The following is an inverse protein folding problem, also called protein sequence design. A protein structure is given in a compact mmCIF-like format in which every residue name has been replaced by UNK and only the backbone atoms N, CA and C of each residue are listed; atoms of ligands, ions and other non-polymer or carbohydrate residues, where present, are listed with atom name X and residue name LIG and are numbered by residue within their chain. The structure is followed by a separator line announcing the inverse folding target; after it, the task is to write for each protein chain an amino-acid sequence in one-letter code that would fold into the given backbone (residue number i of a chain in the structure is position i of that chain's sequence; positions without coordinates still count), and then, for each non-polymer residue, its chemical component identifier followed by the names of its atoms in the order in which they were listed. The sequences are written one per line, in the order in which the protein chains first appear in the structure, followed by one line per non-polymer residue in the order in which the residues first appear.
data_IF_852567744980
#
_entry.id   IF_852567744980
#
_cell.length_a   1.000
_cell.length_b   1.000
_cell.length_c   1.000
_cell.angle_alpha   90.00
_cell.angle_beta   90.00
_cell.angle_gamma   90.00
#
_symmetry.space_group_name_H-M   'P 1'
#
loop_
_entity.id
_entity.type
_entity.pdbx_description
1 polymer ?
#
# COMPACT_ATOMS: atom_id res chain seq x y z
N UNK A 1 27.64 -3.84 3.37
CA UNK A 1 28.93 -3.08 3.26
C UNK A 1 28.77 -2.21 1.43
N UNK A 2 28.65 -1.02 1.45
CA UNK A 2 28.46 0.27 0.48
C UNK A 2 29.96 0.88 0.31
N UNK A 3 29.95 0.99 -1.14
CA UNK A 3 31.29 1.33 -1.68
C UNK A 3 31.05 2.34 -2.56
N UNK A 4 30.86 3.99 -2.14
CA UNK A 4 30.62 4.88 -3.35
C UNK A 4 32.36 5.13 -3.82
N UNK A 5 31.99 5.40 -5.06
CA UNK A 5 33.09 5.69 -5.72
C UNK A 5 32.65 7.09 -6.75
N UNK A 6 33.29 8.54 -6.03
CA UNK A 6 33.17 9.60 -6.93
C UNK A 6 34.28 9.94 -7.41
N UNK A 7 33.75 10.23 -9.06
CA UNK A 7 34.66 10.36 -9.65
C UNK A 7 35.37 12.16 -9.60
N UNK A 8 36.37 12.81 -10.18
CA UNK A 8 37.18 13.78 -9.92
C UNK A 8 37.07 13.91 -11.03
N UNK A 9 36.80 15.08 -11.96
CA UNK A 9 37.44 16.20 -12.63
C UNK A 9 38.01 17.20 -12.29
N UNK A 10 39.89 17.66 -12.54
CA UNK A 10 40.56 18.26 -12.14
C UNK A 10 40.48 19.54 -13.26
N UNK A 11 41.16 21.01 -13.25
CA UNK A 11 41.90 21.34 -13.71
C UNK A 11 41.65 22.96 -13.03
N UNK A 12 43.27 23.14 -11.90
CA UNK A 12 43.68 24.59 -12.15
C UNK A 12 43.45 25.94 -12.72
N UNK A 13 43.86 27.28 -12.34
CA UNK A 13 45.04 27.67 -11.17
C UNK A 13 44.39 29.06 -10.74
N UNK A 14 44.99 29.36 -9.13
CA UNK A 14 45.48 30.74 -9.13
C UNK A 14 44.90 31.46 -7.68
N UNK A 15 45.56 31.99 -6.91
CA UNK A 15 45.56 32.08 -5.58
C UNK A 15 44.77 33.60 -5.32
N UNK A 16 44.17 34.11 -4.29
CA UNK A 16 44.64 34.89 -3.27
C UNK A 16 43.28 35.52 -2.28
N UNK A 17 43.62 35.53 -1.64
CA UNK A 17 43.08 35.92 0.13
C UNK A 17 41.39 36.23 0.23
N UNK A 18 40.56 35.80 0.89
CA UNK A 18 40.11 36.39 2.39
C UNK A 18 39.09 35.16 2.57
N UNK A 19 39.86 35.11 4.06
CA UNK A 19 38.52 33.68 4.78
C UNK A 19 38.15 32.61 4.72
N UNK A 20 38.87 31.34 5.30
CA UNK A 20 38.49 30.39 6.01
C UNK A 20 37.15 30.28 6.10
N UNK A 21 36.25 29.58 5.73
CA UNK A 21 35.03 28.99 5.81
C UNK A 21 35.65 27.91 7.55
N UNK A 22 35.37 28.23 9.10
CA UNK A 22 35.53 27.20 9.81
C UNK A 22 34.44 26.14 9.52
N UNK A 23 35.17 25.07 9.97
CA UNK A 23 34.66 23.65 9.49
C UNK A 23 34.32 23.45 10.77
N UNK A 24 32.99 23.81 11.55
CA UNK A 24 32.81 22.76 13.04
C UNK A 24 32.70 20.97 12.41
N UNK A 25 33.87 20.27 12.88
CA UNK A 25 34.05 18.84 13.28
C UNK A 25 32.45 18.25 13.91
N UNK A 26 31.77 17.36 13.55
CA UNK A 26 30.68 16.94 14.56
C UNK A 26 31.86 16.38 15.90
N UNK A 27 31.53 16.81 16.71
CA UNK A 27 32.17 16.14 18.06
C UNK A 27 31.51 14.77 17.99
N UNK A 28 32.75 14.32 18.38
CA UNK A 28 32.78 12.44 18.16
C UNK A 28 32.37 12.49 19.69
N UNK A 29 31.18 12.65 20.43
CA UNK A 29 30.65 11.86 21.60
C UNK A 29 30.89 10.60 21.82
N UNK A 30 32.23 10.62 22.60
CA UNK A 30 32.61 9.34 23.38
C UNK A 30 31.68 9.46 24.47
N UNK A 31 30.34 9.02 24.62
CA UNK A 31 29.64 8.63 25.22
C UNK A 31 29.98 6.93 25.79
N UNK A 32 30.54 6.84 26.86
CA UNK A 32 31.24 5.12 27.30
C UNK A 32 29.88 4.97 28.24
N UNK A 33 29.27 4.05 27.94
CA UNK A 33 27.47 3.52 28.04
C UNK A 33 28.61 2.63 29.54
N UNK A 34 28.39 3.20 30.61
CA UNK A 34 28.14 2.93 31.82
C UNK A 34 27.23 1.32 32.15
N UNK A 35 27.68 0.08 31.84
CA UNK A 35 27.20 -0.63 32.27
C UNK A 35 26.62 -1.03 33.58
N UNK A 36 25.37 -0.69 34.52
CA UNK A 36 25.15 -0.80 35.45
C UNK A 36 23.56 -1.23 35.40
N UNK A 37 23.62 -2.80 34.96
CA UNK A 37 21.73 -3.62 35.27
C UNK A 37 21.82 -3.47 36.72
N UNK A 38 20.76 -2.55 36.73
CA UNK A 38 19.99 -3.24 38.11
C UNK A 38 18.49 -2.06 38.12
N UNK A 39 18.03 -1.48 37.54
CA UNK A 39 16.56 -1.16 37.27
C UNK A 39 15.17 -1.43 36.38
N UNK A 40 14.27 -2.25 36.89
CA UNK A 40 13.10 -2.61 35.67
C UNK A 40 13.02 -2.02 34.95
N UNK A 41 12.68 -2.90 33.83
CA UNK A 41 12.44 -2.38 32.65
C UNK A 41 11.13 -2.40 31.84
N UNK A 42 10.56 -0.96 31.88
CA UNK A 42 9.57 -0.69 31.45
C UNK A 42 10.21 -0.11 29.68
N UNK A 43 9.88 -1.35 29.05
CA UNK A 43 9.87 -0.79 27.51
C UNK A 43 9.45 0.29 26.77
N UNK A 44 8.16 0.75 27.81
CA UNK A 44 6.73 0.95 27.50
C UNK A 44 6.46 2.25 27.87
N UNK A 45 6.31 3.13 26.81
CA UNK A 45 6.07 5.04 27.13
C UNK A 45 4.57 5.16 27.08
N UNK A 46 4.39 5.91 28.55
CA UNK A 46 2.58 6.11 28.50
C UNK A 46 2.15 6.92 27.54
N UNK A 47 2.85 8.09 27.52
CA UNK A 47 2.76 9.32 27.17
C UNK A 47 2.69 9.43 25.89
N UNK A 48 1.51 9.95 24.94
CA UNK A 48 1.64 10.17 23.80
C UNK A 48 2.48 10.71 22.89
N UNK A 49 3.07 10.15 21.67
CA UNK A 49 4.29 10.81 20.86
C UNK A 49 3.77 12.27 20.41
N UNK A 50 4.12 13.03 20.01
CA UNK A 50 4.31 14.47 19.42
C UNK A 50 3.08 14.24 17.84
N UNK A 51 3.33 13.82 17.15
CA UNK A 51 2.59 13.15 16.03
C UNK A 51 1.11 13.39 16.67
N UNK A 52 0.94 11.94 17.59
CA UNK A 52 0.03 12.01 18.13
C UNK A 52 -1.08 12.93 19.27
N UNK A 53 -0.38 14.00 19.45
CA UNK A 53 -0.94 15.34 20.03
C UNK A 53 -1.56 16.40 19.19
N UNK A 54 -0.84 15.83 18.21
CA UNK A 54 -1.91 16.80 16.56
C UNK A 54 -3.03 16.28 16.59
N UNK A 55 -3.41 14.84 16.53
CA UNK A 55 -4.45 14.19 16.08
C UNK A 55 -5.12 14.64 17.47
N UNK A 56 -5.06 14.67 18.87
CA UNK A 56 -5.85 14.81 20.15
C UNK A 56 -6.31 16.26 19.95
N UNK A 57 -5.58 16.96 19.68
CA UNK A 57 -5.73 18.63 19.19
C UNK A 57 -7.15 18.53 18.68
N UNK A 58 -7.24 17.88 17.49
CA UNK A 58 -8.34 17.83 16.08
C UNK A 58 -9.49 16.49 16.78
N UNK A 59 -9.44 16.47 17.86
CA UNK A 59 -10.86 15.52 18.33
C UNK A 59 -11.86 15.59 18.04
N UNK A 60 -11.73 17.42 18.44
CA UNK A 60 -13.31 17.98 18.66
C UNK A 60 -13.91 17.89 17.17
N UNK A 61 -12.90 18.85 16.75
CA UNK A 61 -13.35 18.96 14.97
C UNK A 61 -13.54 17.83 14.42
N UNK A 62 -13.16 16.30 14.50
CA UNK A 62 -13.53 15.37 13.41
C UNK A 62 -14.69 14.81 14.18
N UNK A 63 -14.65 15.16 15.31
CA UNK A 63 -16.17 14.36 16.18
C UNK A 63 -17.28 14.95 15.64
N UNK A 64 -17.58 16.72 15.88
CA UNK A 64 -18.45 17.63 15.01
C UNK A 64 -18.20 17.03 13.58
N UNK A 65 -17.14 16.59 12.78
CA UNK A 65 -17.50 16.20 11.55
C UNK A 65 -18.16 14.91 11.18
N UNK A 66 -18.49 14.14 12.60
CA UNK A 66 -19.11 12.81 12.45
C UNK A 66 -17.62 11.50 12.40
N UNK A 67 -16.86 11.65 12.89
CA UNK A 67 -15.53 10.85 12.48
C UNK A 67 -15.03 11.04 13.97
N UNK A 68 -14.77 9.75 14.76
CA UNK A 68 -14.32 9.29 16.12
C UNK A 68 -13.42 8.45 16.43
N UNK A 69 -12.27 8.81 17.35
CA UNK A 69 -10.75 8.48 17.14
C UNK A 69 -11.04 7.45 18.10
N UNK A 70 -9.93 6.39 18.06
CA UNK A 70 -9.72 5.53 18.77
C UNK A 70 -9.55 6.00 20.26
N UNK A 71 -9.63 4.92 21.63
CA UNK A 71 -9.69 6.15 22.80
C UNK A 71 -8.16 6.49 23.20
N UNK A 72 -7.00 6.30 22.30
CA UNK A 72 -5.90 6.76 22.52
C UNK A 72 -5.93 8.19 22.47
N UNK A 73 -6.73 8.50 21.33
CA UNK A 73 -6.80 10.03 20.72
C UNK A 73 -7.51 11.14 21.37
N UNK A 74 -8.58 10.47 22.87
CA UNK A 74 -9.25 11.00 23.20
C UNK A 74 -8.70 12.43 23.78
N UNK A 75 -9.32 13.43 24.24
CA UNK A 75 -8.81 14.83 24.98
C UNK A 75 -8.93 13.31 26.83
N UNK A 76 -8.08 13.36 27.52
CA UNK A 76 -8.13 13.02 28.90
C UNK A 76 -7.75 12.09 29.13
N UNK A 77 -7.68 10.97 27.46
CA UNK A 77 -6.78 9.59 27.72
C UNK A 77 -5.67 9.42 28.48
N UNK A 78 -6.71 8.11 29.46
CA UNK A 78 -5.31 7.51 30.51
C UNK A 78 -5.23 5.89 30.35
N UNK A 79 -4.20 5.53 30.55
CA UNK A 79 -4.05 4.15 29.43
C UNK A 79 -4.93 2.92 30.09
N UNK A 80 -5.53 1.97 29.47
CA UNK A 80 -6.59 1.54 30.24
C UNK A 80 -5.78 0.10 30.87
N UNK A 81 -4.71 -0.22 30.98
CA UNK A 81 -4.41 -0.93 31.54
C UNK A 81 -3.75 -0.45 33.21
N UNK A 82 -3.76 0.44 33.30
CA UNK A 82 -3.51 1.71 34.67
C UNK A 82 -4.61 0.86 35.38
N UNK A 83 -5.34 1.38 34.48
CA UNK A 83 -6.88 1.37 35.71
C UNK A 83 -7.90 -0.17 35.47
N UNK A 84 -7.30 -1.40 34.91
CA UNK A 84 -7.25 -3.26 34.47
C UNK A 84 -6.48 -3.56 34.76
N UNK A 85 -5.27 -2.90 35.25
CA UNK A 85 -4.45 -3.97 35.78
C UNK A 85 -4.08 -5.09 34.96
N UNK A 86 -3.95 -5.26 33.66
CA UNK A 86 -3.58 -5.63 32.26
C UNK A 86 -2.75 -5.58 32.33
N UNK A 87 -1.82 -6.68 31.19
CA UNK A 87 -0.16 -6.41 31.00
C UNK A 87 -1.03 -5.10 29.65
N UNK A 88 0.00 -3.95 29.64
CA UNK A 88 0.00 -3.21 28.53
C UNK A 88 -0.48 -3.64 27.02
N UNK A 89 -0.04 -4.61 26.57
CA UNK A 89 0.80 -5.36 25.41
C UNK A 89 -1.47 -6.09 25.11
N UNK A 90 -1.79 -6.06 25.98
CA UNK A 90 -3.29 -7.01 26.21
C UNK A 90 -4.06 -5.96 25.78
N UNK A 91 -3.83 -4.45 26.05
CA UNK A 91 -4.92 -3.20 26.02
C UNK A 91 -4.85 -2.64 24.49
N UNK A 92 -6.17 -3.14 24.06
CA UNK A 92 -5.91 -1.83 22.22
C UNK A 92 -5.76 -0.83 22.50
N UNK A 93 -5.47 0.31 23.62
CA UNK A 93 -4.88 1.28 23.08
C UNK A 93 -3.67 1.83 23.64
N UNK A 94 -2.64 0.77 23.37
CA UNK A 94 -1.75 0.57 23.52
C UNK A 94 -0.85 0.74 21.98
N UNK A 95 -1.82 0.28 21.20
CA UNK A 95 -2.13 0.36 19.52
C UNK A 95 -1.14 2.38 19.19
N UNK A 96 -0.09 1.86 18.73
CA UNK A 96 0.19 3.52 18.41
C UNK A 96 0.04 3.00 16.57
N UNK A 97 -0.30 3.85 15.52
CA UNK A 97 -0.13 3.84 14.24
C UNK A 97 1.35 5.11 13.55
N UNK A 98 2.36 4.31 13.33
CA UNK A 98 3.57 3.98 13.06
C UNK A 98 4.07 5.46 12.02
N UNK A 99 2.94 5.83 10.52
CA UNK A 99 2.53 6.74 9.90
C UNK A 99 2.02 8.49 10.70
N UNK A 100 2.87 9.05 11.42
CA UNK A 100 2.46 10.16 11.71
C UNK A 100 1.00 11.10 11.07
N UNK A 101 0.99 11.43 9.92
CA UNK A 101 -0.13 11.41 9.21
C UNK A 101 -1.46 10.87 8.88
N UNK A 102 -1.34 9.94 9.20
CA UNK A 102 -2.46 8.92 8.98
C UNK A 102 -3.01 8.44 10.56
N UNK A 103 -4.18 8.25 10.68
CA UNK A 103 -5.29 7.77 11.88
C UNK A 103 -6.11 6.88 11.39
N UNK A 104 -6.76 6.19 12.41
CA UNK A 104 -7.98 5.34 11.77
C UNK A 104 -9.15 6.29 13.05
N UNK A 105 -10.21 5.74 12.19
CA UNK A 105 -11.60 6.72 13.21
C UNK A 105 -12.50 5.67 12.68
N UNK A 106 -13.74 5.63 13.58
CA UNK A 106 -15.14 5.37 12.95
C UNK A 106 -16.01 6.46 12.73
N UNK A 107 -16.28 6.22 11.96
CA UNK A 107 -17.86 6.98 10.61
C UNK A 107 -19.15 7.12 11.94
N UNK A 108 -19.29 8.05 12.68
CA UNK A 108 -20.65 7.87 13.60
C UNK A 108 -21.55 7.61 13.11
N UNK A 109 -21.89 7.97 12.48
CA UNK A 109 -23.92 7.39 11.89
C UNK A 109 -23.99 5.73 11.44
N UNK A 110 -22.41 5.09 11.15
CA UNK A 110 -22.91 4.01 10.85
C UNK A 110 -21.48 2.65 11.32
N UNK A 111 -21.29 3.35 12.24
CA UNK A 111 -19.38 2.80 13.10
C UNK A 111 -18.57 1.93 11.74
N UNK A 112 -18.80 2.70 10.21
CA UNK A 112 -17.90 2.27 9.19
C UNK A 112 -16.29 2.37 9.48
N UNK A 113 -15.40 1.56 9.72
CA UNK A 113 -13.91 2.31 10.18
C UNK A 113 -13.35 2.73 8.64
N UNK A 114 -12.84 4.01 9.20
CA UNK A 114 -11.62 4.93 8.03
C UNK A 114 -10.82 5.41 8.23
N UNK A 115 -9.85 5.51 7.53
CA UNK A 115 -8.47 5.80 7.28
C UNK A 115 -8.82 7.52 7.15
N UNK A 116 -7.95 7.97 7.87
CA UNK A 116 -7.60 9.49 8.26
C UNK A 116 -6.17 9.63 7.23
N UNK A 117 -6.06 10.05 6.20
CA UNK A 117 -5.02 11.01 6.14
C UNK A 117 -4.54 12.49 5.98
N UNK A 118 -3.62 13.09 6.49
CA UNK A 118 -3.27 13.83 6.51
C UNK A 118 -2.51 14.79 5.10
N UNK A 119 -2.56 15.90 4.44
CA UNK A 119 -2.30 15.95 3.11
C UNK A 119 -2.00 17.41 3.12
N UNK A 120 -1.05 17.99 2.51
CA UNK A 120 -0.79 19.51 2.11
C UNK A 120 -1.95 19.93 0.92
N UNK A 121 -2.64 20.79 1.23
CA UNK A 121 -3.60 21.74 0.01
C UNK A 121 -3.40 21.74 -1.04
N UNK A 122 -2.02 22.40 -1.16
CA UNK A 122 -0.81 22.37 -2.76
C UNK A 122 -0.41 20.98 -2.98
N UNK A 123 -0.72 20.05 -2.89
CA UNK A 123 -0.04 18.50 -3.15
C UNK A 123 -1.38 18.45 -4.04
N UNK A 124 -0.66 17.61 -5.67
CA UNK A 124 -1.52 16.95 -6.63
C UNK A 124 -2.51 16.18 -6.17
N UNK A 125 -2.13 15.05 -4.69
CA UNK A 125 -2.65 14.09 -4.48
C UNK A 125 -3.86 14.22 -4.27
N UNK A 126 -4.35 15.53 -3.56
CA UNK A 126 -5.74 16.01 -3.40
C UNK A 126 -6.33 16.36 -4.54
N UNK A 127 -5.85 17.01 -5.54
CA UNK A 127 -6.92 17.19 -6.71
C UNK A 127 -7.13 16.08 -7.11
N UNK A 128 -6.20 15.11 -7.29
CA UNK A 128 -6.37 13.53 -8.01
C UNK A 128 -7.38 12.22 -7.65
N UNK A 129 -7.23 12.46 -5.82
CA UNK A 129 -7.93 12.12 -5.58
C UNK A 129 -9.74 12.41 -5.33
N UNK A 130 -9.80 13.64 -5.31
CA UNK A 130 -11.30 14.57 -6.29
C UNK A 130 -11.66 14.26 -7.55
N UNK A 131 -10.48 13.87 -8.37
CA UNK A 131 -11.31 13.62 -9.64
C UNK A 131 -11.86 12.40 -9.62
N UNK A 132 -11.12 11.60 -9.41
CA UNK A 132 -11.28 10.17 -9.02
C UNK A 132 -12.95 10.03 -8.20
N UNK A 133 -12.49 10.62 -7.35
CA UNK A 133 -13.99 10.56 -6.40
C UNK A 133 -15.13 11.17 -7.26
N UNK A 134 -14.90 12.01 -7.99
CA UNK A 134 -16.12 12.45 -8.61
C UNK A 134 -17.33 11.66 -9.05
N UNK A 135 -18.80 12.30 -9.26
CA UNK A 135 -19.65 11.47 -9.28
C UNK A 135 -19.71 10.86 -10.44
N UNK A 136 -19.26 11.74 -11.77
CA UNK A 136 -19.11 10.90 -13.13
C UNK A 136 -18.01 9.38 -13.21
N UNK A 137 -17.19 10.00 -12.28
CA UNK A 137 -15.80 8.57 -11.98
C UNK A 137 -16.16 7.55 -11.07
N UNK A 138 -16.93 7.93 -9.80
CA UNK A 138 -16.68 6.91 -8.69
C UNK A 138 -17.32 5.80 -9.19
N UNK A 139 -18.68 5.38 -10.03
CA UNK A 139 -19.26 4.69 -10.62
C UNK A 139 -18.91 3.60 -11.23
N UNK A 140 -17.70 4.26 -12.56
CA UNK A 140 -16.93 3.71 -13.29
C UNK A 140 -16.81 2.10 -13.22
N UNK A 141 -16.83 0.73 -13.29
CA UNK A 141 -16.48 -0.48 -12.82
C UNK A 141 -14.66 -0.64 -12.86
N UNK A 142 -14.19 0.30 -13.49
CA UNK A 142 -12.82 0.25 -14.33
C UNK A 142 -12.12 1.11 -13.28
N UNK A 143 -12.67 2.17 -12.19
CA UNK A 143 -12.14 2.81 -11.17
C UNK A 143 -11.61 1.83 -10.49
N UNK A 144 -10.81 1.53 -9.90
CA UNK A 144 -9.99 1.07 -9.31
C UNK A 144 -9.30 2.47 -8.14
N UNK A 145 -9.24 3.21 -8.29
CA UNK A 145 -8.43 4.25 -7.40
C UNK A 145 -9.58 3.91 -5.57
N UNK A 146 -9.23 4.13 -4.62
CA UNK A 146 -9.91 4.45 -3.41
C UNK A 146 -10.63 5.66 -3.18
N UNK A 147 -12.10 5.53 -2.93
CA UNK A 147 -13.20 6.75 -3.30
C UNK A 147 -12.82 6.84 -1.98
N UNK A 148 -13.17 8.46 -2.01
CA UNK A 148 -12.97 9.22 -0.58
C UNK A 148 -14.41 9.30 0.01
N UNK A 149 -14.48 9.23 1.35
CA UNK A 149 -15.78 9.22 1.65
C UNK A 149 -16.04 10.70 2.68
N UNK A 150 -15.17 11.10 2.64
CA UNK A 150 -15.20 12.94 3.19
C UNK A 150 -13.52 13.56 2.78
N UNK A 151 -13.74 14.79 2.54
CA UNK A 151 -12.38 15.66 2.54
C UNK A 151 -12.57 17.12 2.93
N UNK A 152 -12.28 17.38 4.30
CA UNK A 152 -12.24 19.07 4.41
C UNK A 152 -10.96 19.34 4.94
N UNK A 153 -10.95 20.86 4.85
CA UNK A 153 -9.58 21.40 5.27
C UNK A 153 -9.52 21.63 6.54
N UNK A 154 -8.32 21.35 7.02
CA UNK A 154 -8.19 21.33 8.96
C UNK A 154 -8.36 23.45 9.22
N UNK A 155 -8.82 23.31 10.39
CA UNK A 155 -9.48 24.69 10.59
C UNK A 155 -8.81 25.88 11.16
N UNK A 156 -7.04 24.85 11.82
CA UNK A 156 -6.37 25.70 12.70
C UNK A 156 -4.89 25.58 11.94
N UNK A 157 -4.83 24.79 10.25
CA UNK A 157 -4.08 25.00 9.61
C UNK A 157 -4.74 25.26 7.97
N UNK A 158 -4.93 26.24 7.05
CA UNK A 158 -6.19 26.43 6.16
C UNK A 158 -4.56 25.60 4.78
N UNK A 159 -3.67 25.70 5.11
CA UNK A 159 -2.53 24.61 3.96
C UNK A 159 -2.53 23.54 4.25
N UNK A 160 -3.47 22.47 4.98
CA UNK A 160 -3.70 21.53 5.75
C UNK A 160 -5.02 20.83 5.04
N UNK A 161 -5.21 19.44 4.75
CA UNK A 161 -6.62 19.03 4.71
C UNK A 161 -6.19 17.68 5.04
N UNK A 162 -7.45 16.59 4.93
CA UNK A 162 -7.97 15.40 5.14
C UNK A 162 -8.78 14.64 4.54
N UNK A 163 -7.94 13.25 4.40
CA UNK A 163 -8.55 12.62 3.30
C UNK A 163 -9.31 11.59 4.07
N UNK A 164 -10.30 11.59 4.11
CA UNK A 164 -10.88 10.43 4.58
C UNK A 164 -11.62 9.25 3.48
N UNK A 165 -10.73 7.67 4.41
CA UNK A 165 -11.15 6.88 3.17
C UNK A 165 -11.58 5.63 4.11
N UNK A 166 -12.04 4.36 3.22
CA UNK A 166 -11.87 3.49 3.57
C UNK A 166 -11.74 2.85 4.46
N UNK A 167 -11.57 1.52 5.18
CA UNK A 167 -10.46 1.05 5.56
C UNK A 167 -10.22 -0.45 5.02
N UNK A 168 -8.69 -0.25 4.35
CA UNK A 168 -8.71 -1.65 3.37
C UNK A 168 -7.66 -2.04 4.13
N UNK A 169 -7.13 -3.72 3.24
CA UNK A 169 -6.11 -4.84 3.69
C UNK A 169 -5.18 -4.50 2.49
N UNK A 170 -3.78 -4.71 2.67
CA UNK A 170 -3.22 -5.19 1.87
C UNK A 170 -3.16 -6.30 1.27
N UNK A 171 -3.41 -5.81 -0.39
CA UNK A 171 -3.58 -6.94 -1.33
C UNK A 171 -3.46 -8.13 -1.12
N UNK A 172 -2.46 -8.69 -0.53
CA UNK A 172 -1.45 -10.36 -0.22
C UNK A 172 -1.95 -10.60 0.88
N UNK A 173 -2.83 -9.94 1.70
CA UNK A 173 -3.28 -10.41 3.35
C UNK A 173 -4.75 -10.82 3.15
N UNK A 174 -5.04 -12.17 3.25
CA UNK A 174 -4.05 -12.97 3.53
C UNK A 174 -3.74 -13.64 2.12
N UNK A 175 -2.72 -14.01 2.13
CA UNK A 175 -2.01 -14.80 0.98
C UNK A 175 -2.95 -15.12 -0.02
N UNK A 176 -2.26 -14.76 -1.12
CA UNK A 176 -3.26 -15.96 -2.17
C UNK A 176 -2.67 -17.81 -2.34
N UNK A 177 -3.68 -18.01 -2.65
CA UNK A 177 -3.99 -19.57 -2.25
C UNK A 177 -4.36 -20.37 -3.64
N UNK A 178 -4.95 -19.48 -4.55
CA UNK A 178 -5.17 -20.35 -5.80
C UNK A 178 -4.92 -19.30 -7.03
N UNK A 179 -4.67 -20.23 -8.35
CA UNK A 179 -4.19 -19.29 -9.41
C UNK A 179 -5.46 -18.93 -9.99
N UNK A 180 -6.91 -18.53 -9.56
CA UNK A 180 -8.28 -17.80 -9.72
C UNK A 180 -7.63 -16.36 -9.35
N UNK A 181 -7.25 -16.72 -8.21
CA UNK A 181 -6.82 -15.39 -6.90
C UNK A 181 -6.23 -14.40 -7.80
N UNK A 182 -5.07 -14.80 -8.38
CA UNK A 182 -3.88 -14.04 -9.82
C UNK A 182 -4.47 -13.04 -10.59
N UNK A 183 -5.78 -14.21 -10.93
CA UNK A 183 -6.00 -13.81 -12.33
C UNK A 183 -6.63 -12.96 -12.38
N UNK A 184 -7.69 -13.02 -11.21
CA UNK A 184 -8.93 -12.03 -10.91
C UNK A 184 -8.02 -10.69 -10.20
N UNK A 185 -6.81 -10.47 -9.46
CA UNK A 185 -6.00 -9.37 -9.14
C UNK A 185 -5.45 -8.79 -10.22
N UNK A 186 -4.73 -9.86 -10.83
CA UNK A 186 -3.78 -8.97 -12.85
C UNK A 186 -4.61 -8.29 -12.98
N UNK A 187 -6.30 -8.34 -13.14
CA UNK A 187 -7.14 -8.24 -13.73
C UNK A 187 -7.14 -6.66 -13.67
N UNK A 188 -7.90 -7.20 -12.48
CA UNK A 188 -8.46 -5.66 -11.81
C UNK A 188 -7.17 -4.87 -11.84
N UNK A 189 -6.17 -4.86 -11.22
CA UNK A 189 -4.72 -3.59 -11.35
C UNK A 189 -4.37 -3.28 -12.67
N UNK A 190 -4.72 -3.81 -13.81
CA UNK A 190 -4.08 -3.69 -14.59
C UNK A 190 -5.87 -2.72 -15.79
N UNK A 191 -6.68 -3.24 -15.37
CA UNK A 191 -8.03 -2.42 -15.61
C UNK A 191 -7.77 -0.94 -15.10
N UNK A 192 -7.26 -1.32 -13.26
CA UNK A 192 -7.29 0.27 -12.95
C UNK A 192 -6.23 1.29 -13.70
N UNK A 193 -5.07 0.23 -13.51
CA UNK A 193 -3.88 1.50 -14.33
C UNK A 193 -4.41 1.83 -15.81
N UNK A 194 -4.91 1.04 -16.65
CA UNK A 194 -5.23 1.60 -17.65
C UNK A 194 -6.04 2.45 -17.60
N UNK A 195 -7.15 2.92 -16.69
CA UNK A 195 -8.10 3.87 -16.42
C UNK A 195 -7.61 5.15 -15.45
N UNK A 196 -7.00 5.36 -14.68
CA UNK A 196 -5.34 5.83 -14.54
C UNK A 196 -5.01 6.94 -15.41
N UNK A 197 -4.33 5.90 -16.20
CA UNK A 197 -3.51 6.48 -17.16
C UNK A 197 -4.57 7.69 -18.28
N UNK A 198 -5.78 6.94 -18.87
CA UNK A 198 -6.49 7.08 -19.76
C UNK A 198 -7.00 8.66 -18.99
N UNK A 199 -6.77 8.97 -17.94
CA UNK A 199 -7.40 10.48 -17.09
C UNK A 199 -5.66 11.09 -17.06
N UNK A 200 -4.94 11.19 -17.71
CA UNK A 200 -3.63 11.82 -17.89
C UNK A 200 -3.29 11.93 -16.84
N UNK A 201 -3.31 10.89 -15.51
CA UNK A 201 -2.37 10.50 -14.46
C UNK A 201 -1.38 9.41 -14.80
N UNK A 202 -0.53 9.74 -14.33
CA UNK A 202 0.39 8.90 -13.86
C UNK A 202 0.69 8.43 -11.75
N UNK A 203 0.55 7.46 -11.36
CA UNK A 203 0.94 7.07 -10.08
C UNK A 203 1.72 7.18 -9.48
N UNK A 204 3.42 6.85 -10.21
CA UNK A 204 4.61 6.84 -10.15
C UNK A 204 4.89 6.14 -9.00
N UNK A 205 4.32 5.28 -8.08
CA UNK A 205 4.68 4.46 -6.94
C UNK A 205 3.44 3.16 -7.14
N UNK A 206 3.50 3.19 -8.13
CA UNK A 206 1.98 1.36 -8.06
C UNK A 206 2.93 0.35 -7.43
N UNK A 207 3.71 0.43 -6.57
CA UNK A 207 4.40 -0.47 -5.67
C UNK A 207 3.35 -1.11 -4.89
N UNK A 208 3.22 -2.74 -4.29
CA UNK A 208 2.33 -3.89 -3.48
C UNK A 208 2.18 -2.89 -2.24
N UNK A 209 2.98 -2.03 -1.67
CA UNK A 209 2.34 -1.26 -0.64
C UNK A 209 1.12 -0.44 -0.55
N UNK A 210 1.13 0.42 -2.15
CA UNK A 210 0.09 1.16 -2.34
C UNK A 210 -1.15 0.63 -3.50
N UNK A 211 -1.17 -1.07 -3.06
CA UNK A 211 -2.49 -1.66 -3.80
C UNK A 211 -2.66 -2.53 -2.46
N UNK A 212 -4.13 -2.14 -2.23
CA UNK A 212 -5.40 -2.51 -1.19
C UNK A 212 -6.24 -3.10 -1.42
N UNK A 213 -6.90 -3.80 -0.61
CA UNK A 213 -8.06 -4.60 -1.42
C UNK A 213 -8.90 -4.10 0.16
N UNK A 214 -10.79 -4.33 -0.73
CA UNK A 214 -11.68 -4.35 -0.29
C UNK A 214 -11.96 -5.47 0.68
N UNK A 215 -12.03 -6.17 1.48
CA UNK A 215 -11.36 -7.18 2.37
C UNK A 215 -12.89 -7.42 3.33
N UNK A 216 -13.88 -6.60 3.03
CA UNK A 216 -14.95 -7.30 3.83
C UNK A 216 -15.68 -8.24 3.60
N UNK A 217 -15.66 -8.92 1.69
CA UNK A 217 -16.03 -10.17 1.75
C UNK A 217 -15.44 -11.32 2.36
N UNK A 218 -14.35 -11.35 2.31
CA UNK A 218 -13.37 -12.16 3.27
C UNK A 218 -13.23 -12.26 4.68
N UNK A 219 -13.72 -10.96 5.42
CA UNK A 219 -13.94 -11.08 7.24
C UNK A 219 -14.61 -10.49 7.43
N UNK A 220 -16.34 -11.16 7.59
CA UNK A 220 -17.31 -10.90 7.97
C UNK A 220 -16.89 -10.03 9.35
N UNK A 221 -16.29 -10.87 9.99
CA UNK A 221 -16.30 -9.94 11.06
C UNK A 221 -15.24 -9.12 11.39
N UNK A 222 -14.59 -8.46 10.24
CA UNK A 222 -13.86 -7.46 10.49
C UNK A 222 -12.57 -7.53 10.79
N UNK A 223 -11.71 -6.55 10.82
CA UNK A 223 -10.54 -6.92 11.35
C UNK A 223 -9.98 -5.56 12.16
N UNK A 224 -9.00 -5.10 12.84
CA UNK A 224 -8.27 -4.23 13.39
C UNK A 224 -7.76 -3.12 12.79
N UNK A 225 -7.71 -1.94 12.35
CA UNK A 225 -7.50 -0.83 12.03
C UNK A 225 -4.98 -0.59 11.75
N UNK A 226 -4.84 -1.40 13.19
CA UNK A 226 -3.21 -1.36 13.47
C UNK A 226 -2.91 -2.44 13.34
N UNK A 227 -3.68 -3.81 14.18
CA UNK A 227 -2.95 -4.86 14.30
C UNK A 227 -3.78 -5.90 13.63
N UNK A 228 -3.89 -5.86 12.36
CA UNK A 228 -4.64 -5.99 11.35
C UNK A 228 -4.94 -8.01 11.22
N UNK A 229 -4.27 -8.47 12.31
CA UNK A 229 -4.66 -10.14 12.50
C UNK A 229 -5.50 -10.34 13.47
N UNK A 230 -5.99 -8.97 14.09
CA UNK A 230 -7.02 -9.11 15.41
C UNK A 230 -8.30 -8.88 14.88
N UNK A 231 -9.31 -8.89 15.34
CA UNK A 231 -10.84 -8.66 15.19
C UNK A 231 -10.99 -6.87 16.07
N UNK A 232 -12.04 -6.55 15.18
CA UNK A 232 -11.72 -5.14 15.94
C UNK A 232 -11.87 -4.26 17.29
N UNK A 233 -12.01 -5.18 17.65
CA UNK A 233 -11.95 -4.97 19.75
C UNK A 233 -10.93 -5.52 20.19
N UNK A 234 -9.70 -5.94 19.52
CA UNK A 234 -8.39 -6.36 19.60
C UNK A 234 -8.47 -7.65 20.66
N UNK A 235 -9.69 -8.46 20.70
CA UNK A 235 -10.06 -9.50 21.27
C UNK A 235 -9.41 -10.79 21.53
N UNK A 236 -9.42 -11.34 19.67
CA UNK A 236 -9.23 -12.47 19.31
C UNK A 236 -8.80 -12.09 17.58
N UNK A 237 -7.83 -13.27 16.73
CA UNK A 237 -7.62 -13.44 15.61
C UNK A 237 -8.98 -13.23 14.57
N UNK A 238 -8.56 -12.12 13.62
CA UNK A 238 -9.15 -11.71 12.71
C UNK A 238 -9.48 -13.17 11.66
N UNK A 239 -10.54 -13.87 11.63
CA UNK A 239 -10.43 -14.82 10.58
C UNK A 239 -11.42 -14.77 9.21
N UNK A 240 -10.55 -14.95 8.20
CA UNK A 240 -10.93 -14.87 6.79
C UNK A 240 -11.76 -16.18 5.90
N UNK A 241 -12.43 -15.98 5.37
CA UNK A 241 -12.61 -17.09 4.24
C UNK A 241 -11.87 -16.42 2.97
N UNK A 242 -12.37 -18.37 2.38
CA UNK A 242 -11.21 -17.52 1.04
C UNK A 242 -11.88 -16.97 -0.01
N UNK A 243 -10.65 -16.44 -0.72
CA UNK A 243 -10.90 -15.12 -1.68
C UNK A 243 -11.75 -16.04 -2.68
N UNK A 244 -11.05 -16.65 -3.67
CA UNK A 244 -12.10 -17.37 -5.02
C UNK A 244 -13.59 -17.62 -4.63
N UNK A 245 -14.20 -17.61 -3.05
CA UNK A 245 -15.62 -18.16 -2.97
C UNK A 245 -16.57 -16.81 -2.25
N UNK A 246 -15.48 -15.72 -2.60
CA UNK A 246 -15.99 -14.15 -1.79
C UNK A 246 -14.81 -13.46 -2.37
N UNK A 247 -15.30 -13.04 -3.99
CA UNK A 247 -14.78 -12.17 -4.45
C UNK A 247 -14.20 -10.33 -3.89
N UNK A 248 -12.96 -9.83 -3.98
CA UNK A 248 -12.66 -8.84 -3.51
C UNK A 248 -12.64 -7.74 -4.42
N UNK A 249 -12.25 -6.98 -4.25
CA UNK A 249 -11.98 -5.62 -5.23
C UNK A 249 -10.65 -4.57 -4.83
N UNK A 250 -9.91 -4.63 -5.44
CA UNK A 250 -8.33 -4.10 -5.46
C UNK A 250 -8.63 -2.11 -5.94
N UNK A 251 -7.97 -2.02 -4.80
CA UNK A 251 -7.45 -0.67 -5.04
C UNK A 251 -6.12 0.06 -5.09
N UNK A 252 -6.03 0.84 -6.25
CA UNK A 252 -4.88 2.13 -5.79
C UNK A 252 -5.06 2.96 -5.10
N UNK A 253 -3.95 3.24 -3.78
CA UNK A 253 -3.67 4.16 -2.88
C UNK A 253 -2.69 4.65 -2.94
N UNK A 254 -2.91 6.26 -2.10
CA UNK A 254 -1.93 6.95 -1.80
C UNK A 254 -1.25 7.71 -3.59
N UNK A 255 -1.94 8.64 -3.89
CA UNK A 255 -1.16 9.13 -5.03
C UNK A 255 -0.59 10.54 -4.42
N UNK A 256 0.38 10.43 -2.93
CA UNK A 256 1.32 11.48 -2.70
C UNK A 256 2.47 12.07 -4.16
N UNK A 257 2.85 11.01 -4.49
CA UNK A 257 3.97 11.21 -5.82
C UNK A 257 3.31 10.80 -7.15
N UNK A 258 2.06 11.14 -7.22
CA UNK A 258 1.53 11.49 -8.65
C UNK A 258 1.79 12.62 -9.75
N UNK A 259 1.33 12.15 -10.69
CA UNK A 259 1.27 13.26 -11.56
C UNK A 259 0.17 13.59 -12.61
N UNK A 260 -0.40 14.54 -12.54
CA UNK A 260 -1.61 14.84 -13.75
C UNK A 260 -1.27 15.96 -14.70
N UNK A 261 -1.32 15.65 -15.75
CA UNK A 261 -1.12 16.34 -17.03
C UNK A 261 -2.62 16.66 -17.60
N UNK A 262 -2.11 17.79 -18.48
CA UNK A 262 -3.08 18.57 -19.40
C UNK A 262 -3.14 17.72 -20.92
N UNK A 263 -4.19 17.48 -21.18
CA UNK A 263 -4.30 16.49 -22.95
C UNK A 263 -3.59 17.23 -23.56
N UNK A 264 -2.78 16.57 -24.23
CA UNK A 264 -1.59 16.69 -25.24
C UNK A 264 -0.36 17.50 -24.12
N UNK A 265 -0.34 17.30 -23.17
CA UNK A 265 0.95 17.35 -22.87
C UNK A 265 2.20 16.58 -22.53
N UNK A 266 3.38 17.19 -22.38
CA UNK A 266 4.44 15.67 -22.59
C UNK A 266 4.51 15.47 -21.45
N UNK A 267 4.41 13.60 -21.14
CA UNK A 267 4.51 13.30 -20.34
C UNK A 267 6.25 13.04 -20.10
N UNK A 268 6.49 14.25 -19.25
CA UNK A 268 7.81 14.22 -18.89
C UNK A 268 7.96 14.48 -17.46
N UNK A 269 8.50 14.27 -16.10
CA UNK A 269 8.61 14.54 -15.22
C UNK A 269 10.23 14.47 -14.54
N UNK A 270 11.08 15.67 -13.52
CA UNK A 270 12.23 15.27 -12.93
C UNK A 270 12.24 15.58 -11.23
N UNK A 271 11.68 13.93 -11.36
CA UNK A 271 11.85 13.74 -9.91
C UNK A 271 12.41 12.51 -9.33
N UNK A 272 13.06 12.34 -8.01
CA UNK A 272 13.02 10.84 -7.52
C UNK A 272 12.27 9.47 -7.90
N UNK A 273 11.19 9.61 -8.46
CA UNK A 273 10.52 8.78 -8.81
C UNK A 273 10.14 7.80 -7.40
N UNK A 274 9.04 6.90 -7.51
CA UNK A 274 8.67 5.38 -6.76
C UNK A 274 9.48 4.79 -5.79
N UNK A 275 8.98 4.31 -5.07
CA UNK A 275 9.61 2.99 -4.22
C UNK A 275 10.81 1.85 -4.59
N UNK A 276 10.56 1.71 -6.12
CA UNK A 276 10.52 0.73 -6.77
C UNK A 276 11.93 1.23 -7.56
N UNK A 277 13.10 0.60 -6.76
CA UNK A 277 14.65 1.16 -7.58
C UNK A 277 15.06 0.13 -8.14
N UNK A 278 14.28 -0.89 -9.13
CA UNK A 278 14.26 -1.71 -10.21
C UNK A 278 14.42 -1.01 -11.70
N UNK A 279 13.42 0.16 -11.65
CA UNK A 279 13.18 0.73 -12.65
C UNK A 279 14.69 1.53 -13.05
N UNK A 280 14.55 0.83 -14.43
CA UNK A 280 16.00 1.47 -15.24
C UNK A 280 16.33 2.63 -15.27
N UNK A 281 14.99 3.43 -15.74
CA UNK A 281 15.32 4.93 -16.01
C UNK A 281 15.02 5.76 -14.61
N UNK A 282 14.93 5.50 -13.23
CA UNK A 282 15.12 6.01 -12.36
C UNK A 282 16.35 6.34 -11.87
N UNK A 283 17.61 5.48 -11.86
CA UNK A 283 19.02 5.28 -11.70
C UNK A 283 19.64 6.03 -11.73
N UNK A 284 19.70 7.29 -12.92
CA UNK A 284 20.50 7.80 -13.81
C UNK A 284 19.89 9.46 -13.32
N UNK A 285 18.79 9.96 -12.69
CA UNK A 285 18.41 11.04 -12.38
C UNK A 285 17.95 12.02 -13.52
N UNK A 286 17.40 11.42 -14.63
CA UNK A 286 17.40 11.97 -16.00
C UNK A 286 15.41 12.31 -15.69
N UNK A 287 15.30 13.15 -16.79
CA UNK A 287 13.60 13.29 -17.41
C UNK A 287 12.84 11.97 -17.79
N UNK A 288 11.70 11.70 -17.07
CA UNK A 288 11.81 10.35 -17.56
C UNK A 288 9.45 10.52 -17.70
N UNK A 289 9.06 9.21 -18.09
CA UNK A 289 8.19 9.18 -18.37
C UNK A 289 6.95 8.24 -17.55
N UNK A 290 6.21 8.75 -16.32
CA UNK A 290 6.28 8.48 -15.15
C UNK A 290 5.21 7.04 -15.19
N UNK A 291 4.28 6.92 -16.64
CA UNK A 291 3.25 6.20 -17.52
C UNK A 291 4.02 5.19 -17.20
N UNK A 292 5.22 5.25 -18.28
CA UNK A 292 5.92 3.43 -18.09
C UNK A 292 6.64 2.80 -16.78
N UNK A 293 6.59 4.33 -16.13
CA UNK A 293 7.35 3.53 -14.32
C UNK A 293 5.76 2.77 -14.48
N UNK A 294 4.68 3.36 -14.03
CA UNK A 294 3.82 2.60 -13.02
C UNK A 294 3.76 1.20 -14.29
N UNK A 295 3.82 1.00 -15.04
CA UNK A 295 3.56 -0.34 -15.84
C UNK A 295 4.87 -1.33 -15.45
N UNK A 296 6.12 -0.81 -15.32
CA UNK A 296 7.22 -1.42 -15.36
C UNK A 296 7.12 -1.75 -13.59
N UNK A 297 6.43 -1.00 -12.66
CA UNK A 297 6.68 -1.01 -11.35
C UNK A 297 5.40 -2.12 -11.06
N UNK A 298 3.97 -2.42 -11.61
CA UNK A 298 3.66 -3.65 -11.72
C UNK A 298 3.93 -4.44 -12.53
N UNK A 299 5.10 -4.54 -13.19
CA UNK A 299 5.16 -5.99 -14.14
C UNK A 299 6.61 -6.45 -13.13
N UNK A 300 6.81 -5.76 -12.10
CA UNK A 300 7.76 -6.33 -10.74
C UNK A 300 6.81 -6.77 -10.02
N UNK A 301 5.75 -5.89 -9.34
CA UNK A 301 4.92 -6.97 -8.92
C UNK A 301 4.51 -8.44 -9.23
N UNK A 302 4.10 -8.33 -10.56
CA UNK A 302 3.90 -9.55 -11.00
C UNK A 302 5.31 -10.65 -11.02
N UNK A 303 6.41 -10.14 -11.69
CA UNK A 303 7.57 -10.94 -11.53
C UNK A 303 7.97 -11.42 -10.00
N UNK A 304 8.09 -10.38 -9.10
CA UNK A 304 8.73 -11.04 -7.75
C UNK A 304 7.26 -11.75 -6.47
N UNK A 305 5.84 -11.16 -6.57
CA UNK A 305 4.84 -12.02 -5.82
C UNK A 305 4.27 -12.77 -6.52
N UNK A 306 4.53 -13.24 -7.70
CA UNK A 306 3.65 -14.08 -8.36
C UNK A 306 4.88 -15.02 -8.83
N UNK A 307 5.13 -14.80 -10.30
CA UNK A 307 5.60 -15.86 -11.09
C UNK A 307 7.28 -16.32 -10.13
N UNK A 308 7.86 -15.39 -9.46
CA UNK A 308 9.24 -16.24 -8.98
C UNK A 308 8.87 -16.69 -7.60
N UNK A 309 7.66 -16.87 -7.12
CA UNK A 309 6.90 -16.90 -5.54
C UNK A 309 6.45 -18.47 -5.62
N UNK A 310 5.71 -18.55 -7.30
CA UNK A 310 4.66 -19.36 -7.41
C UNK A 310 4.89 -20.51 -8.52
N UNK A 311 5.08 -21.71 -8.50
CA UNK A 311 5.01 -22.78 -9.59
C UNK A 311 3.80 -22.57 -10.35
N UNK A 312 3.79 -23.00 -11.84
CA UNK A 312 2.91 -22.85 -12.89
C UNK A 312 2.15 -21.76 -12.99
N UNK A 313 2.52 -20.76 -12.71
CA UNK A 313 1.82 -19.14 -13.15
C UNK A 313 3.28 -18.57 -14.55
N UNK A 314 3.14 -19.89 -15.39
CA UNK A 314 4.44 -19.17 -16.48
C UNK A 314 3.70 -18.34 -17.44
N UNK A 315 2.41 -18.84 -17.40
CA UNK A 315 1.37 -17.59 -18.71
C UNK A 315 1.72 -16.37 -18.13
N UNK A 316 2.06 -15.84 -16.66
CA UNK A 316 2.49 -14.14 -16.83
C UNK A 316 3.63 -14.05 -17.14
N UNK A 317 4.82 -14.90 -17.66
CA UNK A 317 5.93 -14.88 -18.29
C UNK A 317 5.58 -13.93 -19.47
N UNK A 318 5.39 -14.11 -20.59
CA UNK A 318 5.42 -12.85 -21.90
C UNK A 318 4.72 -11.90 -21.06
N UNK A 319 4.02 -11.32 -20.24
CA UNK A 319 3.15 -9.87 -19.54
C UNK A 319 4.61 -9.67 -18.80
N UNK A 320 5.28 -10.08 -18.13
CA UNK A 320 6.13 -9.96 -17.55
C UNK A 320 6.82 -8.93 -18.24
N UNK A 321 7.51 -9.59 -19.03
CA UNK A 321 8.81 -9.86 -19.98
C UNK A 321 8.25 -8.52 -20.72
N UNK A 322 7.07 -8.30 -21.58
CA UNK A 322 6.10 -6.51 -22.17
C UNK A 322 6.43 -5.70 -21.02
N UNK A 323 5.78 -5.53 -20.30
CA UNK A 323 5.70 -4.75 -18.91
C UNK A 323 7.25 -4.07 -18.82
N UNK A 324 8.06 -4.94 -18.25
CA UNK A 324 9.61 -4.80 -17.92
C UNK A 324 10.43 -4.57 -18.99
N UNK A 325 10.04 -4.21 -20.13
CA UNK A 325 10.85 -3.73 -21.44
C UNK A 325 12.14 -2.30 -20.64
N UNK A 326 13.43 -2.51 -20.83
CA UNK A 326 14.27 -1.59 -19.87
C UNK A 326 13.65 -0.35 -20.58
N UNK A 327 14.07 0.00 -22.01
CA UNK A 327 13.49 0.99 -22.72
C UNK A 327 12.64 1.54 -22.14
N UNK A 328 12.32 2.39 -21.92
CA UNK A 328 10.82 3.18 -21.44
C UNK A 328 9.93 3.38 -23.00
N UNK A 329 10.82 4.27 -23.78
CA UNK A 329 9.86 4.50 -25.30
C UNK A 329 9.16 3.10 -25.97
N UNK A 330 9.78 1.91 -25.41
CA UNK A 330 9.77 0.48 -26.33
C UNK A 330 8.78 -0.14 -25.66
N UNK A 331 8.73 0.37 -23.66
CA UNK A 331 7.88 -0.15 -22.99
C UNK A 331 6.03 0.28 -23.59
N UNK A 332 4.79 -0.84 -23.39
CA UNK A 332 3.50 -0.04 -23.44
C UNK A 332 2.92 0.77 -22.91
N UNK A 333 1.96 1.22 -23.25
CA UNK A 333 0.69 1.15 -22.27
C UNK A 333 0.28 0.51 -21.67
N UNK A 334 -0.44 1.43 -20.50
CA UNK A 334 -0.94 -0.01 -19.69
C UNK A 334 -2.29 0.15 -20.61
N UNK A 335 -2.64 0.66 -21.19
CA UNK A 335 -4.13 -0.01 -22.27
C UNK A 335 -3.37 -1.33 -23.24
N UNK A 336 -2.17 -0.80 -23.53
CA UNK A 336 -1.89 -2.11 -24.49
C UNK A 336 -1.73 -3.27 -23.56
N UNK A 337 -1.01 -3.04 -22.33
CA UNK A 337 -0.94 -4.21 -21.45
C UNK A 337 -2.07 -4.89 -20.86
N UNK A 338 -3.22 -3.99 -20.82
CA UNK A 338 -4.62 -4.51 -20.25
C UNK A 338 -4.82 -5.34 -21.53
N UNK A 339 -4.77 -5.21 -22.87
CA UNK A 339 -5.51 -5.87 -23.57
C UNK A 339 -4.55 -7.04 -23.93
N UNK A 340 -2.70 -7.18 -23.96
CA UNK A 340 -2.12 -8.30 -23.62
C UNK A 340 -2.88 -9.29 -22.72
N UNK A 341 -2.72 -8.79 -21.91
CA UNK A 341 -3.43 -9.57 -20.57
C UNK A 341 -4.92 -10.25 -20.92
N UNK A 342 -5.81 -9.26 -21.39
CA UNK A 342 -7.13 -10.11 -21.66
C UNK A 342 -6.60 -11.19 -22.69
N UNK A 343 -5.96 -11.36 -23.80
CA UNK A 343 -5.59 -12.54 -24.67
C UNK A 343 -5.30 -13.22 -24.29
N UNK A 344 -4.15 -13.22 -23.09
CA UNK A 344 -3.72 -14.43 -22.13
C UNK A 344 -4.30 -14.78 -21.12
N UNK A 345 -5.44 -14.21 -20.46
CA UNK A 345 -6.41 -14.82 -20.05
C UNK A 345 -7.38 -15.48 -20.92
N UNK A 346 -8.25 -15.37 -22.02
CA UNK A 346 -9.20 -16.29 -23.22
C UNK A 346 -8.06 -17.40 -23.14
N UNK A 347 -7.19 -17.40 -22.91
CA UNK A 347 -6.47 -19.20 -23.43
C UNK A 347 -6.02 -19.70 -22.21
N UNK A 348 -6.59 -19.20 -20.79
CA UNK A 348 -6.42 -20.01 -19.57
C UNK A 348 -7.39 -21.40 -19.80
N UNK A 349 -7.20 -22.53 -18.96
CA UNK A 349 -8.16 -23.06 -18.95
C UNK A 349 -9.12 -22.74 -17.39
N UNK A 350 -10.52 -22.30 -17.75
CA UNK A 350 -11.27 -22.16 -16.33
C UNK A 350 -10.77 -23.03 -15.41
N UNK A 351 -10.68 -24.56 -15.63
CA UNK A 351 -10.23 -25.60 -14.44
C UNK A 351 -9.14 -25.25 -13.62
N UNK A 352 -8.31 -24.69 -14.00
CA UNK A 352 -6.93 -24.32 -13.33
C UNK A 352 -7.20 -22.60 -12.17
N UNK A 353 -8.30 -22.36 -12.41
CA UNK A 353 -8.59 -21.31 -11.34
C UNK A 353 -8.66 -21.77 -9.74
N UNK A 354 -9.12 -22.69 -9.47
CA UNK A 354 -9.12 -23.37 -7.96
C UNK A 354 -8.54 -24.13 -7.56
N UNK A 355 -7.23 -24.41 -9.06
CA UNK A 355 -5.87 -25.38 -8.40
C UNK A 355 -5.44 -24.36 -7.35
N UNK A 356 -4.53 -25.26 -6.45
CA UNK A 356 -3.60 -24.29 -5.81
C UNK A 356 -2.56 -23.71 -5.89
N UNK A 357 -2.07 -22.85 -5.07
CA UNK A 357 -0.94 -22.11 -5.85
C UNK A 357 0.31 -22.83 -4.39
N UNK A 358 1.39 -23.35 -5.44
CA UNK A 358 2.79 -23.87 -4.83
C UNK A 358 3.73 -23.13 -4.80
N UNK A 359 4.40 -22.95 -3.64
CA UNK A 359 6.15 -22.52 -3.69
C UNK A 359 7.40 -23.56 -4.23
N UNK A 360 7.56 -23.09 -4.74
CA UNK A 360 9.44 -23.59 -4.99
C UNK A 360 9.78 -24.77 -4.20
N UNK A 361 9.66 -23.89 -2.75
CA UNK A 361 10.28 -25.01 -1.40
C UNK A 361 9.42 -26.22 -0.69
N UNK A 362 8.08 -26.04 -1.50
CA UNK A 362 7.31 -27.06 -0.81
C UNK A 362 7.82 -28.61 -1.10
N UNK A 363 7.48 -29.66 0.17
CA UNK A 363 8.67 -30.63 0.03
C UNK A 363 7.39 -31.97 -0.74
N UNK A 364 7.93 -33.03 -1.63
CA UNK A 364 7.29 -33.98 -2.48
C UNK A 364 6.07 -34.58 -1.40
N UNK A 365 6.16 -35.09 -0.14
CA UNK A 365 5.26 -34.84 0.87
C UNK A 365 4.10 -34.29 1.05
N UNK A 366 4.18 -32.87 0.73
CA UNK A 366 3.56 -31.83 1.57
C UNK A 366 2.54 -32.19 0.60
N UNK A 367 3.61 -31.76 -0.86
CA UNK A 367 2.84 -31.76 -2.32
C UNK A 367 1.57 -32.39 -2.42
N UNK A 368 1.94 -33.60 -2.23
CA UNK A 368 1.36 -35.08 -2.75
C UNK A 368 -0.21 -34.84 -1.76
N UNK A 369 -0.51 -34.29 -0.64
CA UNK A 369 -1.23 -34.61 0.66
C UNK A 369 -2.16 -33.38 0.14
N UNK A 370 -1.41 -31.67 -0.13
CA UNK A 370 -2.20 -30.70 -0.53
C UNK A 370 -2.84 -30.85 -1.61
N UNK A 371 -2.24 -31.50 -2.57
CA UNK A 371 -2.76 -31.84 -4.18
C UNK A 371 -3.75 -32.53 -4.16
N UNK A 372 -3.49 -33.73 -3.21
CA UNK A 372 -5.26 -34.61 -3.23
C UNK A 372 -6.28 -33.27 -2.39
N UNK A 373 -6.08 -32.91 -1.33
CA UNK A 373 -6.90 -32.24 -0.40
C UNK A 373 -7.25 -31.02 -1.70
N UNK A 374 -6.67 -30.47 -2.28
CA UNK A 374 -7.06 -28.96 -3.65
C UNK A 374 -7.69 -29.98 -4.21
N UNK A 375 -7.72 -31.12 -4.72
CA UNK A 375 -8.56 -31.87 -5.66
C UNK A 375 -9.97 -32.69 -4.84
N UNK A 376 -9.95 -32.45 -3.77
CA UNK A 376 -11.42 -33.06 -3.57
C UNK A 376 -12.15 -32.08 -3.01
N UNK A 377 -10.88 -30.91 -2.46
CA UNK A 377 -12.52 -29.15 -2.69
C UNK A 377 -13.28 -29.05 -4.01
N UNK A 378 -11.91 -29.16 -4.63
CA UNK A 378 -12.40 -29.28 -6.00
C UNK A 378 -14.01 -29.56 -6.82
N UNK A 379 -14.00 -31.06 -5.94
CA UNK A 379 -14.64 -31.77 -6.52
C UNK A 379 -16.12 -31.75 -6.12
N UNK A 380 -15.49 -31.53 -4.27
CA UNK A 380 -16.99 -31.03 -3.34
C UNK A 380 -17.31 -29.65 -4.03
N UNK A 381 -16.80 -28.26 -4.89
CA UNK A 381 -17.44 -27.76 -5.02
C UNK A 381 -18.41 -27.89 -6.68
N UNK A 382 -17.60 -28.33 -7.69
CA UNK A 382 -18.35 -29.02 -8.25
C UNK A 382 -20.14 -29.78 -8.40
N UNK A 383 -19.61 -30.57 -7.43
CA UNK A 383 -20.97 -31.49 -7.08
C UNK A 383 -21.77 -30.52 -6.31
N UNK A 384 -21.69 -29.57 -5.67
CA UNK A 384 -22.54 -28.29 -5.11
C UNK A 384 -23.27 -27.41 -5.78
N UNK A 385 -22.52 -27.58 -7.16
CA UNK A 385 -23.29 -26.75 -8.31
C UNK A 385 -24.51 -27.39 -8.67
N UNK A 386 -24.40 -28.88 -8.43
CA UNK A 386 -25.64 -29.54 -8.88
C UNK A 386 -26.96 -29.70 -8.03
N UNK A 387 -27.06 -29.23 -6.49
CA UNK A 387 -27.74 -28.64 -5.54
C UNK A 387 -28.52 -27.71 -5.89
N UNK A 388 -28.16 -26.91 -6.55
CA UNK A 388 -28.60 -25.36 -6.04
C UNK A 388 -29.23 -24.89 -7.21
#
# INVERSE_FOLDING_TARGET
MHRYRAQVFSNDDNESSLGSPVFVRPLEDDYEVPYNLKHEDNYYRPELGLAERCWVDRFKFFQERGFVFRPRYRPGWTPSWISSGKNWSDCEDHLIRLHAHIVDAKRKSDGLPVVVKQVYRTNTELEVMRLFSSVELSHNPANHVVQLIDIFMDQDDPDMGFLVMPLLKRYDDPAFGVVGEVVDFVTQVLEGLAFIHSHNVAHNDCTGNNIMMDARPIFPNRWHPVSETYSPDYASYARSLSRIDHPVRYYFIDFGLSHRFQPGQQHVVMDYGGADHDVPELETAQPYDPFRVDVYTLGNIFMKKFRQKYVGLDFLGDLVDYMRIDKPRKRPTAQMTLDFWLRIKTGLDPRQARWRLRTPTESIPEHVVLDAVAAARIGIHEISKYFI
#
